data_IF_371322423643
#
_entry.id   IF_371322423643
#
_cell.length_a   1.000
_cell.length_b   1.000
_cell.length_c   1.000
_cell.angle_alpha   90.00
_cell.angle_beta   90.00
_cell.angle_gamma   90.00
#
_symmetry.space_group_name_H-M   'P 1'
#
loop_
_entity.id
_entity.type
_entity.pdbx_description
1 polymer ?
#
# COMPACT_ATOMS: atom_id res chain seq x y z
N UNK A 1 32.34 13.54 -4.12
CA UNK A 1 31.45 14.12 -4.02
C UNK A 1 30.24 12.58 -3.61
N UNK A 2 29.91 12.21 -2.69
CA UNK A 2 28.95 10.83 -2.33
C UNK A 2 28.02 11.53 -2.69
N UNK A 3 27.01 10.27 -3.62
CA UNK A 3 26.16 10.33 -4.59
C UNK A 3 25.08 10.42 -3.53
N UNK A 4 24.03 11.21 -3.64
CA UNK A 4 23.11 11.25 -2.04
C UNK A 4 22.38 10.14 -1.93
N UNK A 5 22.44 9.62 -0.90
CA UNK A 5 21.82 8.29 -0.47
C UNK A 5 20.37 8.44 -0.77
N UNK A 6 19.94 7.20 -1.68
CA UNK A 6 18.63 7.05 -2.16
C UNK A 6 17.22 6.78 -1.02
N UNK A 7 16.80 7.07 -0.45
CA UNK A 7 15.90 6.67 0.89
C UNK A 7 15.29 5.66 0.18
N UNK A 8 14.87 4.67 1.14
CA UNK A 8 13.76 3.40 0.71
C UNK A 8 12.49 4.14 0.46
N UNK A 9 11.97 3.37 -0.31
CA UNK A 9 10.30 3.80 -0.37
C UNK A 9 9.24 3.07 0.64
N UNK A 10 8.50 3.71 1.25
CA UNK A 10 7.74 3.03 2.29
C UNK A 10 6.29 3.21 1.98
N UNK A 11 5.49 2.15 2.03
CA UNK A 11 3.83 1.95 2.00
C UNK A 11 3.22 0.95 3.15
N UNK A 12 2.44 1.90 3.83
CA UNK A 12 1.68 0.82 4.68
C UNK A 12 0.08 0.39 4.52
N UNK A 13 0.08 -0.78 5.28
CA UNK A 13 -1.21 -1.36 5.28
C UNK A 13 -1.88 -1.54 6.65
N UNK A 14 -2.87 -0.70 6.72
CA UNK A 14 -3.62 -0.85 8.11
C UNK A 14 -4.59 -1.94 7.96
N UNK A 15 -4.64 -2.25 9.23
CA UNK A 15 -5.63 -3.59 9.66
C UNK A 15 -6.85 -2.60 10.32
N UNK A 16 -8.18 -3.21 10.04
CA UNK A 16 -9.11 -2.10 10.22
C UNK A 16 -9.99 -2.22 11.38
N UNK A 17 -9.79 -3.73 11.89
CA UNK A 17 -10.20 -4.43 13.09
C UNK A 17 -9.36 -4.87 14.02
N UNK A 18 -8.11 -4.52 13.96
CA UNK A 18 -6.84 -4.39 14.55
C UNK A 18 -5.54 -3.62 14.88
N UNK A 19 -4.85 -3.23 15.95
CA UNK A 19 -4.07 -2.50 16.04
C UNK A 19 -2.30 -2.93 15.29
N UNK A 20 -2.68 -3.58 13.65
CA UNK A 20 -1.73 -3.84 13.25
C UNK A 20 -1.46 -3.23 12.03
N UNK A 21 -0.13 -2.84 11.41
CA UNK A 21 0.08 -2.48 9.99
C UNK A 21 1.06 -3.37 9.50
N UNK A 22 1.01 -3.19 8.14
CA UNK A 22 2.01 -4.12 7.51
C UNK A 22 2.82 -3.02 6.75
N UNK A 23 3.87 -2.90 7.38
CA UNK A 23 5.22 -1.75 6.33
C UNK A 23 5.79 -2.50 5.31
N UNK A 24 5.69 -2.16 3.65
CA UNK A 24 6.51 -2.51 2.55
C UNK A 24 7.31 -1.48 1.99
N UNK A 25 8.84 -2.03 2.83
CA UNK A 25 10.50 -1.44 2.58
C UNK A 25 10.61 -1.47 1.46
N UNK A 26 10.30 -0.94 0.30
CA UNK A 26 11.19 -0.79 -0.93
C UNK A 26 12.50 -0.48 -1.06
N UNK A 27 13.56 -0.80 -1.85
CA UNK A 27 14.79 -0.17 -2.53
C UNK A 27 15.52 0.26 -1.74
N UNK A 28 17.13 0.70 -1.56
CA UNK A 28 17.19 1.09 -2.96
C UNK A 28 17.88 0.00 -3.82
N UNK A 29 17.77 -1.47 -3.49
CA UNK A 29 17.99 -2.50 -4.27
C UNK A 29 16.53 -3.28 -4.99
N UNK A 30 16.19 -4.13 -5.69
CA UNK A 30 15.27 -4.91 -5.87
C UNK A 30 15.11 -5.64 -4.93
N UNK A 31 14.72 -5.26 -3.57
CA UNK A 31 14.57 -6.05 -2.72
C UNK A 31 13.12 -5.29 -1.54
N UNK A 32 12.08 -6.34 -1.14
CA UNK A 32 11.58 -5.47 -0.36
C UNK A 32 11.07 -6.51 0.96
N UNK A 33 11.55 -5.48 1.66
CA UNK A 33 10.71 -5.98 3.14
C UNK A 33 9.68 -6.27 3.67
N UNK A 34 8.85 -7.02 4.33
CA UNK A 34 7.67 -6.78 4.82
C UNK A 34 8.11 -6.97 6.44
N UNK A 35 7.42 -5.78 6.84
CA UNK A 35 7.53 -5.62 8.16
C UNK A 35 6.14 -5.58 9.20
N UNK A 36 6.22 -6.01 10.43
CA UNK A 36 4.94 -5.90 11.25
C UNK A 36 5.20 -4.60 11.76
N UNK A 37 4.33 -3.93 12.25
CA UNK A 37 3.99 -2.73 12.89
C UNK A 37 2.71 -3.06 14.03
N UNK A 38 3.25 -2.92 14.90
CA UNK A 38 2.36 -3.04 16.58
C UNK A 38 1.93 -1.65 16.27
N UNK A 39 0.60 -1.14 16.48
CA UNK A 39 0.09 0.70 16.26
C UNK A 39 0.01 0.51 17.64
N UNK A 40 0.14 0.22 19.00
CA UNK A 40 -0.59 0.06 20.24
C UNK A 40 1.09 0.79 21.19
N UNK A 41 2.10 -0.06 20.61
CA UNK A 41 3.44 -0.05 21.22
C UNK A 41 4.39 0.82 20.03
N UNK A 42 4.09 1.05 18.87
CA UNK A 42 4.89 1.36 17.56
C UNK A 42 6.89 0.63 18.00
N UNK A 43 6.08 -0.96 17.82
CA UNK A 43 7.38 -1.89 17.60
C UNK A 43 7.17 -2.56 16.25
N UNK A 44 8.10 -2.31 15.82
CA UNK A 44 8.21 -2.80 14.03
C UNK A 44 9.04 -4.40 14.33
N UNK A 45 8.41 -5.35 13.86
CA UNK A 45 9.19 -6.25 13.40
C UNK A 45 9.34 -7.16 12.02
N UNK A 46 10.79 -7.48 11.76
CA UNK A 46 11.01 -7.83 9.99
C UNK A 46 10.28 -9.12 10.05
N UNK A 47 9.42 -9.21 9.54
CA UNK A 47 8.74 -10.15 8.63
C UNK A 47 9.94 -11.08 7.58
N UNK A 48 9.48 -10.82 6.42
CA UNK A 48 10.57 -11.53 5.19
C UNK A 48 10.47 -10.85 4.57
N UNK A 49 12.09 -11.30 3.56
CA UNK A 49 12.14 -10.57 2.36
C UNK A 49 11.83 -11.03 0.90
N UNK A 50 11.49 -10.18 0.31
CA UNK A 50 11.19 -10.99 -1.36
C UNK A 50 12.66 -10.13 -1.89
N UNK A 51 13.06 -10.99 -3.04
CA UNK A 51 14.06 -10.24 -4.23
C UNK A 51 13.03 -10.26 -5.59
N UNK A 52 12.60 -8.95 -5.53
CA UNK A 52 11.80 -8.84 -6.89
C UNK A 52 10.91 -7.39 -6.16
N UNK A 53 9.66 -7.27 -6.76
CA UNK A 53 8.81 -6.38 -6.52
C UNK A 53 7.27 -6.94 -5.70
N UNK A 54 6.80 -6.03 -4.91
CA UNK A 54 5.60 -6.02 -4.57
C UNK A 54 4.66 -4.72 -4.97
N UNK A 55 3.78 -5.00 -5.20
CA UNK A 55 2.58 -3.83 -6.07
C UNK A 55 1.82 -3.61 -5.02
N UNK A 56 2.26 -2.41 -4.39
CA UNK A 56 1.73 -2.24 -2.91
C UNK A 56 0.31 -1.41 -2.95
N UNK A 57 0.40 -1.16 -3.89
CA UNK A 57 -1.56 -0.42 -4.40
C UNK A 57 -2.02 -1.75 -4.95
N UNK A 58 -1.74 -2.92 -5.19
CA UNK A 58 -2.43 -4.25 -5.23
C UNK A 58 -2.38 -5.04 -4.76
N UNK A 59 -1.93 -4.66 -3.35
CA UNK A 59 -1.74 -5.57 -1.85
C UNK A 59 -2.92 -4.86 -1.11
N UNK A 60 -3.67 -6.17 0.09
CA UNK A 60 -3.84 -5.65 1.01
C UNK A 60 -3.91 -6.50 2.42
N UNK A 61 -4.74 -5.82 3.59
CA UNK A 61 -4.39 -6.47 4.73
C UNK A 61 -5.91 -6.90 5.35
N UNK A 62 -5.91 -8.46 5.45
CA UNK A 62 -7.42 -8.48 6.08
C UNK A 62 -8.10 -7.79 7.75
N UNK A 63 -9.32 -7.41 8.05
CA UNK A 63 -9.41 -6.45 8.68
C UNK A 63 -8.60 -7.05 10.16
N UNK A 64 -8.71 -8.36 10.27
CA UNK A 64 -7.73 -8.88 11.94
C UNK A 64 -6.41 -9.10 11.65
N UNK A 65 -5.73 -8.24 10.88
CA UNK A 65 -4.14 -8.36 10.41
C UNK A 65 -3.50 -9.59 10.01
N UNK A 66 -3.92 -10.79 10.17
CA UNK A 66 -3.44 -12.22 9.89
C UNK A 66 -3.32 -12.19 8.84
N UNK A 67 -3.30 -12.12 7.78
CA UNK A 67 -3.64 -12.56 6.11
C UNK A 67 -3.21 -11.07 5.54
N UNK A 68 -2.19 -11.63 4.28
CA UNK A 68 -2.04 -10.57 3.19
C UNK A 68 -1.77 -10.84 1.95
N UNK A 69 -2.57 -10.16 1.27
CA UNK A 69 -2.42 -10.77 -0.16
C UNK A 69 -1.93 -9.55 -0.80
N UNK A 70 -1.04 -10.13 -2.07
CA UNK A 70 -0.22 -9.33 -2.53
C UNK A 70 -0.06 -9.41 -4.24
N UNK A 71 0.66 -8.47 -4.98
CA UNK A 71 0.98 -8.88 -5.86
C UNK A 71 2.18 -8.82 -5.89
N UNK A 72 3.24 -9.81 -6.70
CA UNK A 72 4.48 -9.29 -6.69
C UNK A 72 4.86 -9.96 -7.97
N UNK A 73 6.60 -9.48 -8.25
CA UNK A 73 7.11 -9.73 -10.02
C UNK A 73 8.36 -9.69 -9.76
N UNK A 74 8.98 -10.79 -10.24
CA UNK A 74 10.81 -11.12 -10.32
C UNK A 74 11.18 -11.08 -11.34
N UNK A 75 10.47 -11.17 -12.03
CA UNK A 75 10.81 -11.22 -13.70
C UNK A 75 11.14 -12.53 -14.12
N UNK A 76 11.36 -13.52 -13.54
CA UNK A 76 11.60 -14.76 -13.61
C UNK A 76 10.82 -15.70 -14.70
N UNK A 77 10.38 -14.94 -15.63
CA UNK A 77 9.56 -15.61 -16.45
C UNK A 77 9.41 -17.27 -16.99
N UNK A 78 10.44 -18.19 -16.65
CA UNK A 78 10.33 -19.47 -16.77
C UNK A 78 10.32 -20.21 -16.00
N UNK A 79 10.00 -19.50 -14.73
CA UNK A 79 9.51 -19.98 -13.45
C UNK A 79 8.38 -20.64 -13.16
N UNK A 80 7.73 -21.15 -12.54
CA UNK A 80 6.41 -21.49 -11.94
C UNK A 80 5.68 -20.49 -11.90
N UNK A 81 6.05 -19.43 -11.44
CA UNK A 81 5.36 -18.14 -11.15
C UNK A 81 5.01 -17.60 -12.56
N UNK A 82 5.57 -17.78 -13.98
CA UNK A 82 5.58 -17.31 -14.91
C UNK A 82 5.82 -15.36 -14.58
N UNK A 83 7.41 -15.17 -13.67
CA UNK A 83 7.82 -14.10 -13.55
C UNK A 83 6.96 -13.20 -12.22
N UNK A 84 5.77 -13.24 -12.03
CA UNK A 84 4.53 -12.45 -11.73
C UNK A 84 3.34 -12.88 -10.96
N UNK A 85 2.80 -13.02 -9.90
CA UNK A 85 1.97 -14.07 -9.18
C UNK A 85 1.23 -12.83 -7.88
N UNK A 86 0.09 -13.27 -8.15
CA UNK A 86 -0.54 -13.26 -6.87
C UNK A 86 -0.87 -13.90 -5.51
N UNK A 87 -0.03 -13.58 -3.82
CA UNK A 87 -0.10 -14.73 -3.23
C UNK A 87 -0.77 -13.85 -2.34
N UNK A 88 -1.45 -15.18 -1.06
CA UNK A 88 -2.15 -14.83 0.40
C UNK A 88 -1.01 -15.47 1.36
N UNK A 89 -0.72 -14.98 2.05
CA UNK A 89 -0.08 -14.96 3.08
C UNK A 89 -0.34 -14.83 4.94
N UNK A 90 0.62 -15.53 5.85
CA UNK A 90 0.69 -14.88 7.18
C UNK A 90 1.28 -13.41 7.13
N UNK A 91 0.45 -12.46 7.67
CA UNK A 91 1.50 -11.48 7.83
C UNK A 91 2.04 -11.50 9.04
N UNK A 92 3.46 -11.25 9.18
CA UNK A 92 4.27 -10.21 8.52
C UNK A 92 4.92 -10.63 7.20
N UNK A 93 4.55 -12.43 6.69
CA UNK A 93 5.95 -13.29 6.40
C UNK A 93 4.82 -13.16 4.32
N UNK A 94 5.93 -13.61 3.77
CA UNK A 94 5.94 -13.73 2.54
C UNK A 94 5.40 -15.07 1.99
N UNK A 95 5.62 -16.13 2.87
CA UNK A 95 5.37 -17.31 2.22
C UNK A 95 3.97 -17.46 2.11
N UNK A 96 3.59 -18.28 0.70
CA UNK A 96 2.15 -18.06 0.29
C UNK A 96 1.88 -19.54 0.41
N UNK A 97 0.45 -19.07 1.48
CA UNK A 97 -0.52 -20.12 1.39
C UNK A 97 -1.30 -20.36 0.61
N UNK A 98 -1.95 -19.30 -0.60
CA UNK A 98 -2.37 -19.51 -1.68
C UNK A 98 -1.57 -18.77 -2.55
N UNK A 99 -1.34 -19.44 -4.14
CA UNK A 99 -0.61 -18.64 -4.99
C UNK A 99 -0.68 -18.69 -6.32
N UNK A 100 -0.77 -17.86 -6.46
CA UNK A 100 -1.51 -17.56 -8.28
C UNK A 100 -0.65 -17.10 -9.32
N UNK A 101 0.23 -17.25 -9.83
CA UNK A 101 0.99 -17.44 -11.13
C UNK A 101 0.22 -17.02 -12.55
N UNK A 102 1.16 -15.54 -13.09
CA UNK A 102 0.26 -14.75 -13.56
C UNK A 102 0.58 -14.85 -15.18
N UNK A 103 2.55 -14.64 -15.18
CA UNK A 103 2.42 -14.28 -16.60
C UNK A 103 2.56 -12.85 -17.48
N UNK A 104 2.20 -12.35 -16.41
CA UNK A 104 2.06 -10.67 -16.72
C UNK A 104 1.78 -10.08 -15.98
N UNK A 105 1.41 -8.17 -15.93
CA UNK A 105 1.16 -7.56 -15.09
C UNK A 105 -0.02 -6.29 -15.05
N UNK A 106 -0.78 -7.16 -15.79
CA UNK A 106 -2.00 -6.64 -15.97
C UNK A 106 -3.53 -7.56 -15.22
N UNK A 107 -3.57 -6.60 -14.14
CA UNK A 107 -4.65 -7.17 -13.33
C UNK A 107 -3.56 -7.91 -12.01
N UNK A 108 -4.19 -8.96 -11.25
CA UNK A 108 -3.93 -9.20 -9.94
C UNK A 108 -3.01 -8.33 -8.76
N UNK A 109 -3.25 -8.79 -7.62
CA UNK A 109 -3.83 -8.45 -6.21
C UNK A 109 -4.93 -8.93 -5.89
N UNK A 110 -5.84 -7.99 -5.05
CA UNK A 110 -7.08 -8.63 -3.96
C UNK A 110 -7.44 -7.38 -3.14
N UNK A 111 -8.53 -7.95 -2.63
CA UNK A 111 -8.98 -7.44 -1.52
C UNK A 111 -9.66 -7.79 -0.39
N UNK A 112 -9.82 -8.20 1.06
CA UNK A 112 -10.06 -8.52 1.79
C UNK A 112 -11.69 -7.87 1.94
N UNK A 113 -12.58 -8.53 1.91
CA UNK A 113 -14.06 -8.13 2.16
C UNK A 113 -14.40 -8.33 3.26
N UNK A 114 -13.80 -9.05 4.12
CA UNK A 114 -13.79 -9.66 5.61
C UNK A 114 -12.68 -10.74 5.96
N UNK A 115 -12.49 -11.20 7.36
CA UNK A 115 -10.93 -11.93 7.74
C UNK A 115 -10.77 -13.04 7.12
N UNK A 116 -11.50 -13.62 6.64
CA UNK A 116 -11.52 -15.18 6.24
C UNK A 116 -11.77 -14.69 4.33
N UNK A 117 -13.20 -13.48 3.56
CA UNK A 117 -13.33 -13.49 2.57
C UNK A 117 -12.15 -12.57 2.18
N UNK A 118 -11.94 -13.10 0.44
CA UNK A 118 -11.28 -11.97 -0.32
C UNK A 118 -11.88 -12.33 -2.15
N UNK A 119 -11.29 -11.06 -2.68
CA UNK A 119 -11.75 -10.68 -3.92
C UNK A 119 -10.69 -10.77 -4.45
N UNK A 120 -10.29 -11.29 -5.84
CA UNK A 120 -8.89 -11.76 -6.26
C UNK A 120 -9.13 -10.68 -7.68
N UNK A 121 -8.34 -9.28 -7.93
CA UNK A 121 -8.16 -8.73 -9.55
C UNK A 121 -7.86 -9.34 -10.39
N UNK A 122 -9.00 -9.88 -11.19
CA UNK A 122 -8.89 -11.26 -12.34
C UNK A 122 -9.56 -10.49 -13.37
N UNK A 123 -8.58 -10.64 -14.57
CA UNK A 123 -9.87 -10.34 -16.06
C UNK A 123 -10.28 -11.96 -16.49
N UNK A 124 -9.02 -12.76 -16.76
CA UNK A 124 -9.49 -14.03 -17.72
C UNK A 124 -9.21 -15.29 -16.57
N UNK A 125 -9.28 -15.22 -15.37
CA UNK A 125 -8.88 -15.99 -14.38
C UNK A 125 -7.70 -16.32 -14.12
N UNK A 126 -7.15 -16.50 -12.65
CA UNK A 126 -5.33 -17.05 -12.25
C UNK A 126 -5.50 -18.28 -12.66
N UNK A 127 -4.14 -18.99 -13.04
CA UNK A 127 -4.01 -20.40 -12.88
C UNK A 127 -3.43 -20.65 -10.98
N UNK A 128 -4.67 -21.39 -11.01
CA UNK A 128 -4.53 -22.04 -9.15
C UNK A 128 -3.25 -22.62 -9.24
N UNK A 129 -2.13 -22.60 -8.26
CA UNK A 129 -1.22 -23.38 -8.24
C UNK A 129 -0.75 -24.04 -6.52
N UNK A 130 -1.64 -22.99 -5.78
CA UNK A 130 -1.23 -23.39 -4.26
C UNK A 130 -2.86 -22.60 -3.77
N UNK A 131 -3.67 -23.53 -3.36
CA UNK A 131 -4.60 -22.71 -2.21
C UNK A 131 -4.79 -23.35 -1.05
N UNK A 132 -5.59 -22.46 0.11
CA UNK A 132 -5.92 -22.98 0.97
C UNK A 132 -7.10 -22.64 1.82
N UNK A 133 -7.53 -23.41 2.78
CA UNK A 133 -8.72 -23.32 3.04
C UNK A 133 -8.79 -22.31 4.30
N UNK A 134 -7.68 -21.34 4.82
CA UNK A 134 -7.38 -20.59 5.89
C UNK A 134 -8.12 -19.58 5.72
N UNK A 135 -8.30 -18.99 4.15
CA UNK A 135 -9.29 -17.94 3.82
C UNK A 135 -9.97 -18.35 2.29
N UNK A 136 -11.16 -17.50 1.60
CA UNK A 136 -11.60 -18.13 0.42
C UNK A 136 -12.11 -17.20 -0.34
N UNK A 137 -11.72 -17.10 -1.24
CA UNK A 137 -12.03 -16.27 -2.43
C UNK A 137 -13.71 -16.50 -2.78
N UNK A 138 -14.50 -15.19 -3.05
CA UNK A 138 -15.89 -14.80 -3.30
C UNK A 138 -15.51 -14.15 -4.39
N UNK A 139 -15.78 -14.31 -5.37
CA UNK A 139 -15.88 -13.48 -6.94
C UNK A 139 -17.14 -11.87 -6.35
N UNK A 140 -18.14 -12.93 -5.93
CA UNK A 140 -19.07 -11.69 -5.71
C UNK A 140 -18.65 -10.39 -4.64
N UNK A 141 -17.33 -10.65 -3.73
CA UNK A 141 -16.83 -9.09 -2.91
C UNK A 141 -16.15 -8.52 -3.89
N UNK A 142 -16.62 -8.32 -5.33
CA UNK A 142 -16.15 -7.62 -6.03
C UNK A 142 -16.46 -6.11 -5.59
N UNK A 143 -14.85 -5.29 -5.59
CA UNK A 143 -15.90 -3.69 -5.40
C UNK A 143 -16.85 -3.23 -6.18
N UNK A 144 -17.74 -2.43 -5.83
CA UNK A 144 -18.98 -1.97 -6.50
C UNK A 144 -18.63 -1.17 -8.20
N UNK A 145 -17.85 -0.30 -7.82
CA UNK A 145 -17.13 0.60 -8.76
C UNK A 145 -16.02 -0.24 -9.14
N UNK A 146 -15.63 -0.10 -11.04
CA UNK A 146 -14.59 -0.45 -11.70
C UNK A 146 -13.27 0.33 -11.92
N UNK A 147 -12.06 0.98 -11.83
CA UNK A 147 -11.49 1.65 -11.64
C UNK A 147 -10.32 0.88 -12.98
N UNK A 148 -10.94 0.33 -13.43
CA UNK A 148 -9.65 -0.53 -14.83
C UNK A 148 -8.97 -2.00 -13.96
N UNK A 149 -8.13 -2.39 -14.74
CA UNK A 149 -7.53 -3.47 -14.17
C UNK A 149 -6.21 -3.90 -13.28
N UNK A 150 -5.77 -2.83 -13.24
CA UNK A 150 -4.22 -2.19 -13.02
C UNK A 150 -4.28 -1.62 -11.55
N UNK A 151 -3.12 -0.52 -10.69
CA UNK A 151 -3.34 -0.62 -9.63
C UNK A 151 -4.80 0.41 -9.61
N UNK A 152 -5.56 1.32 -9.77
CA UNK A 152 -6.26 1.88 -9.61
C UNK A 152 -7.74 1.21 -9.22
N UNK A 153 -8.01 -0.16 -9.93
CA UNK A 153 -8.93 -0.99 -9.70
C UNK A 153 -8.95 -2.15 -8.49
N UNK A 154 -7.78 -2.12 -7.54
CA UNK A 154 -7.44 -2.47 -6.52
C UNK A 154 -6.91 -1.22 -5.37
N UNK A 155 -6.92 -0.25 -5.62
CA UNK A 155 -6.12 0.82 -4.74
C UNK A 155 -7.13 1.72 -4.73
N UNK A 156 -8.11 2.47 -5.35
CA UNK A 156 -9.02 3.18 -5.12
C UNK A 156 -10.38 2.37 -4.54
N UNK A 157 -10.86 1.33 -4.59
CA UNK A 157 -11.99 1.05 -3.76
C UNK A 157 -11.51 0.46 -2.29
N UNK A 158 -9.80 0.38 -2.09
CA UNK A 158 -9.13 -0.07 -0.78
C UNK A 158 -9.51 1.11 -0.28
N UNK A 159 -8.73 2.33 -0.83
CA UNK A 159 -9.15 3.95 -0.09
C UNK A 159 -10.28 4.09 0.09
N UNK A 160 -11.32 3.94 -0.63
CA UNK A 160 -12.84 3.93 -0.06
C UNK A 160 -13.58 2.93 0.70
N UNK A 161 -13.15 2.16 0.85
CA UNK A 161 -13.62 0.93 1.76
C UNK A 161 -12.75 1.51 3.48
N UNK A 162 -11.54 2.12 3.42
CA UNK A 162 -10.73 2.42 4.16
C UNK A 162 -11.33 4.08 5.35
N UNK A 163 -12.27 4.67 4.73
CA UNK A 163 -13.18 6.04 5.45
C UNK A 163 -12.65 6.72 3.82
N UNK A 164 -11.39 6.57 2.92
CA UNK A 164 -11.73 7.72 2.08
C UNK A 164 -12.88 8.34 1.27
N UNK A 165 -13.15 9.57 0.64
CA UNK A 165 -13.93 9.99 0.09
C UNK A 165 -13.24 10.52 -1.22
N UNK A 166 -13.87 9.83 -2.04
CA UNK A 166 -13.28 10.28 -3.78
C UNK A 166 -14.15 11.63 -3.66
N UNK A 167 -13.14 12.29 -4.05
CA UNK A 167 -14.33 14.11 -4.58
C UNK A 167 -13.96 14.71 -5.43
N UNK A 168 -13.00 14.04 -6.29
CA UNK A 168 -12.55 14.94 -7.70
C UNK A 168 -12.21 13.26 -8.44
N UNK A 169 -12.41 13.46 -9.86
CA UNK A 169 -11.61 12.67 -10.82
C UNK A 169 -12.09 13.36 -12.10
N UNK A 170 -10.47 13.57 -12.68
CA UNK A 170 -10.18 14.36 -13.64
C UNK A 170 -9.54 13.71 -14.95
N UNK A 171 -10.06 13.40 -16.35
CA UNK A 171 -9.07 12.96 -17.20
C UNK A 171 -7.85 14.41 -17.47
N UNK A 172 -6.69 14.77 -17.04
CA UNK A 172 -6.23 15.81 -17.69
C UNK A 172 -5.56 15.45 -19.51
N UNK A 173 -5.54 14.50 -19.99
CA UNK A 173 -5.03 14.58 -20.99
C UNK A 173 -4.87 13.43 -21.35
N UNK A 174 -5.10 12.72 -22.37
CA UNK A 174 -4.77 11.06 -22.82
C UNK A 174 -3.63 10.36 -22.07
N UNK A 175 -4.16 9.53 -21.20
CA UNK A 175 -3.14 8.31 -20.44
C UNK A 175 -2.66 9.40 -19.33
N UNK A 176 -3.19 10.38 -18.70
CA UNK A 176 -3.12 11.48 -17.42
C UNK A 176 -4.45 11.28 -16.78
N UNK A 177 -4.12 10.69 -15.83
CA UNK A 177 -5.41 11.06 -14.85
C UNK A 177 -5.14 11.61 -13.33
N UNK A 178 -6.09 12.56 -12.77
CA UNK A 178 -5.66 12.59 -11.13
C UNK A 178 -6.71 12.65 -10.75
N UNK A 179 -7.20 11.70 -9.19
CA UNK A 179 -8.12 11.45 -8.80
C UNK A 179 -7.56 11.95 -7.11
N UNK A 180 -8.67 12.71 -6.99
CA UNK A 180 -8.60 13.52 -5.19
C UNK A 180 -9.36 12.89 -4.32
N UNK A 181 -8.83 12.24 -3.11
CA UNK A 181 -9.24 11.44 -1.88
C UNK A 181 -9.23 13.14 -1.02
N UNK A 182 -10.40 12.70 -0.48
CA UNK A 182 -10.44 13.06 1.24
C UNK A 182 -10.35 12.56 1.86
N UNK A 183 -9.72 12.37 3.20
CA UNK A 183 -9.91 11.71 4.76
C UNK A 183 -10.38 12.91 5.59
N UNK A 184 -11.19 13.21 6.86
CA UNK A 184 -11.54 13.95 8.16
C UNK A 184 -10.11 13.19 8.70
N UNK A 185 -9.45 14.36 9.27
CA UNK A 185 -8.40 14.18 9.89
C UNK A 185 -8.60 14.38 11.59
N UNK A 186 -9.67 15.26 12.00
CA UNK A 186 -10.24 15.85 12.49
C UNK A 186 -10.02 17.87 12.89
N UNK A 187 -10.35 18.35 14.41
CA UNK A 187 -10.22 19.43 14.20
C UNK A 187 -10.72 20.26 12.74
N UNK A 188 -11.36 19.76 11.84
CA UNK A 188 -12.14 20.48 10.41
C UNK A 188 -10.99 20.50 9.28
N UNK A 189 -9.66 19.45 9.83
CA UNK A 189 -8.76 19.26 9.20
C UNK A 189 -9.29 17.88 8.24
N UNK A 190 -8.51 17.85 6.99
CA UNK A 190 -9.00 16.82 5.99
C UNK A 190 -7.49 16.50 5.53
N UNK A 191 -7.08 15.12 5.89
CA UNK A 191 -5.64 14.86 4.28
C UNK A 191 -6.30 14.77 3.14
N UNK A 192 -5.80 15.24 2.40
CA UNK A 192 -6.01 15.08 0.66
C UNK A 192 -4.96 14.25 0.52
N UNK A 193 -5.10 13.39 -0.23
CA UNK A 193 -4.30 12.63 -1.15
C UNK A 193 -4.90 12.96 -2.70
N UNK A 194 -3.56 13.12 -3.46
CA UNK A 194 -3.98 13.67 -5.01
C UNK A 194 -3.61 12.09 -5.45
N UNK A 195 -3.72 11.16 -6.68
CA UNK A 195 -3.51 10.24 -6.96
C UNK A 195 -3.07 10.20 -8.81
N UNK A 196 -2.50 10.06 -8.93
CA UNK A 196 -1.63 10.49 -10.49
C UNK A 196 -1.52 8.84 -11.12
N UNK A 197 -2.13 8.92 -12.27
CA UNK A 197 -2.01 8.19 -13.27
C UNK A 197 -1.48 8.64 -14.56
N UNK A 198 -0.23 8.25 -14.75
CA UNK A 198 0.27 8.97 -16.23
C UNK A 198 1.55 8.08 -16.71
N UNK A 199 1.43 8.18 -17.97
CA UNK A 199 3.18 8.17 -18.98
C UNK A 199 4.25 9.11 -18.81
N UNK A 200 5.24 8.85 -18.35
CA UNK A 200 6.20 9.76 -18.27
C UNK A 200 5.81 10.70 -16.66
N UNK A 201 5.95 9.54 -15.64
CA UNK A 201 6.14 10.43 -14.43
C UNK A 201 7.42 11.14 -13.85
N UNK A 202 7.26 11.82 -13.02
CA UNK A 202 7.98 12.85 -12.66
C UNK A 202 9.33 12.03 -12.17
N UNK A 203 10.55 12.26 -12.48
CA UNK A 203 11.91 11.35 -12.33
C UNK A 203 11.71 11.00 -10.88
N UNK A 204 11.93 9.39 -10.11
CA UNK A 204 12.08 8.82 -8.97
C UNK A 204 10.64 8.26 -9.05
N UNK A 205 9.28 8.73 -9.63
CA UNK A 205 8.28 8.04 -9.43
C UNK A 205 7.59 6.92 -10.60
N UNK A 206 6.90 6.00 -10.31
CA UNK A 206 6.32 5.40 -11.21
C UNK A 206 5.07 6.11 -11.93
N UNK A 207 4.49 4.82 -13.09
CA UNK A 207 3.58 5.96 -13.76
C UNK A 207 1.84 5.94 -12.42
N UNK A 208 1.73 4.81 -11.70
CA UNK A 208 0.85 5.22 -10.16
C UNK A 208 1.70 5.96 -9.40
N UNK A 209 1.27 7.43 -8.44
CA UNK A 209 1.54 8.25 -7.82
C UNK A 209 0.69 8.65 -7.13
N UNK A 210 0.93 9.59 -5.63
CA UNK A 210 0.46 10.07 -4.64
C UNK A 210 1.45 11.53 -4.21
N UNK A 211 0.33 12.42 -4.05
CA UNK A 211 0.39 13.39 -3.64
C UNK A 211 -0.07 13.88 -2.15
N UNK A 212 0.57 14.34 -1.28
CA UNK A 212 -0.28 14.65 0.05
C UNK A 212 -0.50 16.59 0.46
N UNK A 213 -1.56 16.85 0.70
CA UNK A 213 -2.06 18.17 1.70
C UNK A 213 -3.04 17.90 2.57
N UNK A 214 -2.39 18.81 3.69
CA UNK A 214 -3.46 18.55 4.93
C UNK A 214 -4.70 20.32 4.52
N UNK A 215 -5.81 20.02 4.00
CA UNK A 215 -6.87 20.93 3.95
C UNK A 215 -7.21 21.68 5.37
N UNK A 216 -7.36 22.59 5.59
CA UNK A 216 -7.76 23.28 6.84
C UNK A 216 -9.34 23.57 6.83
N UNK A 217 -9.86 24.31 7.85
CA UNK A 217 -11.06 24.03 8.00
C UNK A 217 -11.78 25.39 7.15
N UNK A 218 -10.86 26.70 6.97
CA UNK A 218 -10.99 27.94 6.21
C UNK A 218 -10.89 27.67 4.80
N UNK A 219 -11.44 28.29 4.07
CA UNK A 219 -11.53 28.47 2.46
C UNK A 219 -9.75 28.87 2.54
N UNK A 220 -8.92 27.94 1.22
CA UNK A 220 -7.54 28.19 0.72
C UNK A 220 -6.90 27.78 1.79
N UNK A 221 -6.75 27.67 3.12
CA UNK A 221 -5.61 27.03 4.21
C UNK A 221 -5.29 25.40 4.10
N UNK A 222 -4.42 25.32 3.51
CA UNK A 222 -3.11 24.29 2.82
C UNK A 222 -2.15 24.22 3.38
N UNK A 223 -1.83 22.98 4.00
CA UNK A 223 -0.47 22.71 4.17
C UNK A 223 0.10 21.71 2.84
N UNK A 224 1.37 21.95 2.32
CA UNK A 224 1.90 21.18 1.46
C UNK A 224 2.26 20.33 2.15
N UNK A 225 2.35 18.60 1.76
CA UNK A 225 3.18 18.00 2.08
C UNK A 225 4.07 16.94 1.15
N UNK A 226 5.03 17.89 0.28
CA UNK A 226 5.48 17.37 -0.91
C UNK A 226 6.19 15.98 -0.86
N UNK A 227 7.08 15.85 0.20
CA UNK A 227 7.69 14.96 0.70
C UNK A 227 7.60 13.57 0.87
N UNK A 228 5.90 13.34 1.08
CA UNK A 228 4.91 12.83 1.72
C UNK A 228 4.50 11.45 1.00
N UNK A 229 5.25 10.45 1.01
CA UNK A 229 5.04 9.28 -0.18
C UNK A 229 3.67 8.48 0.29
N UNK A 230 3.76 8.45 1.60
CA UNK A 230 2.34 7.75 1.85
C UNK A 230 1.57 8.64 3.50
N UNK A 231 0.31 8.17 3.39
CA UNK A 231 -0.58 9.12 4.72
C UNK A 231 -1.32 8.51 5.05
N UNK A 232 -1.68 8.58 6.38
CA UNK A 232 -2.96 7.96 6.56
C UNK A 232 -3.43 8.06 8.08
N UNK A 233 -4.57 7.95 8.53
CA UNK A 233 -5.27 8.09 9.95
C UNK A 233 -4.98 6.80 10.84
N UNK A 234 -3.88 7.25 11.95
CA UNK A 234 -4.23 5.69 12.55
C UNK A 234 -4.45 6.31 14.51
N UNK A 235 -5.89 5.98 14.25
CA UNK A 235 -6.39 6.28 15.01
C UNK A 235 -7.33 7.75 15.40
N UNK A 236 -6.41 8.61 16.59
CA UNK A 236 -6.13 10.06 16.45
C UNK A 236 -5.09 10.95 16.01
N UNK A 237 -3.78 9.99 15.41
CA UNK A 237 -3.06 10.69 14.89
C UNK A 237 -3.06 10.30 13.49
N UNK A 238 -2.61 11.57 12.51
CA UNK A 238 -2.16 11.63 11.68
C UNK A 238 -0.10 10.94 11.26
N UNK A 239 -0.56 9.65 10.52
CA UNK A 239 1.13 8.86 10.61
C UNK A 239 1.34 9.22 8.59
N UNK A 240 2.45 9.25 8.40
CA UNK A 240 3.25 9.73 7.07
C UNK A 240 4.15 8.66 6.83
N UNK A 241 4.32 8.54 5.72
CA UNK A 241 5.89 8.06 5.21
C UNK A 241 6.59 9.29 4.38
N UNK A 242 8.06 9.59 4.70
CA UNK A 242 8.96 10.87 4.27
C UNK A 242 10.34 10.38 4.45
N UNK A 243 11.28 10.36 3.46
CA UNK A 243 12.74 9.72 3.24
C UNK A 243 13.18 8.83 3.49
N UNK A 244 12.13 7.43 3.68
CA UNK A 244 11.98 6.32 4.07
C UNK A 244 12.31 5.65 5.28
N UNK A 245 11.63 6.53 6.08
CA UNK A 245 11.13 6.44 7.27
C UNK A 245 9.65 6.97 7.97
N UNK A 246 8.93 6.11 9.02
CA UNK A 246 7.47 6.45 9.26
C UNK A 246 7.62 7.58 10.56
N UNK A 247 6.58 8.09 10.38
CA UNK A 247 6.24 9.71 11.02
C UNK A 247 4.64 10.26 11.65
N UNK A 248 4.60 10.27 13.11
CA UNK A 248 3.43 10.48 13.50
C UNK A 248 3.45 11.80 14.23
N UNK A 249 2.03 12.72 13.68
CA UNK A 249 1.65 13.46 14.76
C UNK A 249 0.24 13.89 14.71
N UNK A 250 -0.01 14.41 15.83
CA UNK A 250 -1.99 14.78 16.32
C UNK A 250 -1.75 16.05 15.19
N UNK A 251 -3.30 16.12 15.12
CA UNK A 251 -3.52 17.23 13.97
C UNK A 251 -4.36 17.90 15.22
N UNK A 252 -4.08 19.54 15.07
CA UNK A 252 -4.78 20.37 16.14
C UNK A 252 -5.48 21.58 15.15
N UNK A 253 -5.86 22.47 15.72
CA UNK A 253 -6.55 23.43 15.50
C UNK A 253 -5.81 24.10 14.61
N UNK A 254 -4.69 24.70 14.40
CA UNK A 254 -3.77 25.57 13.97
C UNK A 254 -3.11 24.45 12.79
N UNK A 255 -3.02 22.97 12.79
CA UNK A 255 -2.39 22.47 11.71
C UNK A 255 -2.06 21.39 12.30
N UNK A 256 -1.06 20.66 11.64
CA UNK A 256 0.24 19.84 12.13
C UNK A 256 1.01 19.56 13.27
N UNK A 257 0.56 18.99 14.73
CA UNK A 257 1.43 19.14 15.76
C UNK A 257 3.25 18.96 15.46
N UNK A 258 4.28 19.21 16.55
CA UNK A 258 5.20 18.26 16.49
C UNK A 258 5.26 17.00 15.79
N UNK A 259 6.16 16.50 15.19
CA UNK A 259 6.03 14.94 14.05
C UNK A 259 7.16 14.21 15.37
N UNK A 260 7.10 12.99 15.43
CA UNK A 260 7.85 12.18 16.23
C UNK A 260 8.08 11.22 14.73
N UNK A 261 9.82 10.83 14.77
CA UNK A 261 9.34 9.23 14.10
C UNK A 261 9.38 8.56 14.82
N UNK A 262 8.98 7.52 13.82
CA UNK A 262 8.37 6.18 14.90
C UNK A 262 9.39 5.22 14.67
N UNK A 263 10.35 4.93 13.08
CA UNK A 263 10.91 4.21 12.70
C UNK A 263 11.36 4.79 11.33
N UNK A 264 13.39 4.49 11.24
CA UNK A 264 14.34 4.57 10.32
C UNK A 264 14.65 3.19 9.49
N UNK A 265 13.88 3.12 8.36
CA UNK A 265 14.06 1.86 7.45
C UNK A 265 15.08 1.82 6.47
N UNK A 266 16.26 2.75 6.92
CA UNK A 266 17.17 3.18 5.53
C UNK A 266 18.25 2.22 5.73
N UNK A 267 18.42 1.70 6.49
CA UNK A 267 19.75 1.04 7.25
C UNK A 267 19.90 -0.50 6.63
N UNK A 268 18.60 -1.14 6.94
CA UNK A 268 17.77 -2.33 6.49
C UNK A 268 18.53 -2.95 5.54
N UNK A 269 19.08 -4.14 5.64
CA UNK A 269 19.91 -4.66 4.51
C UNK A 269 19.27 -6.30 3.82
N UNK A 270 19.16 -6.87 2.72
CA UNK A 270 18.27 -7.97 2.51
C UNK A 270 19.03 -9.16 3.62
N UNK A 271 18.54 -9.88 4.04
CA UNK A 271 18.13 -11.21 5.13
C UNK A 271 17.60 -12.19 4.63
N UNK A 272 18.12 -13.54 4.08
CA UNK A 272 17.25 -13.91 3.89
C UNK A 272 16.40 -14.97 5.40
N UNK A 273 15.49 -14.84 5.16
CA UNK A 273 14.34 -15.03 6.41
C UNK A 273 13.41 -15.85 6.20
N UNK A 274 13.35 -16.87 6.73
CA UNK A 274 12.27 -18.47 6.40
C UNK A 274 10.76 -17.86 7.28
N UNK A 275 10.11 -18.01 6.87
CA UNK A 275 8.25 -17.92 7.36
C UNK A 275 8.68 -19.14 8.44
N UNK A 276 8.17 -19.20 9.45
CA UNK A 276 8.10 -19.84 10.88
C UNK A 276 6.83 -21.10 10.45
N UNK A 277 6.03 -21.29 9.01
CA UNK A 277 5.21 -22.37 8.64
C UNK A 277 5.40 -22.61 7.57
#
# INVERSE_FOLDING_TARGET
MESPRVAARIHVLLARDAPIGLVLRRGPTRCVASILWDRQTDEFRLGQWLKGRIYERRSDLSPDGKYLIYFAMNGKWRSESGGSWTAISRAPWLKALAFFPKGDCWHGGGLFHDKKTYWLNEASGHKILRDTSSVRHDPKAKPAENYGGECPGVYYPRLIREGWTLVEHQSVRRFEEHVIFEKPVGRGWKLRKIAHAQIGSPPGKGCYWDEHELAGPEPGQSIACPDWEWADLDGDRLVWSAEGKLFAAKVRKEGLGPATELHDFNDMSFTPIEAPY
#
